data_IF_392497700453
#
_entry.id   IF_392497700453
#
_cell.length_a   1.000
_cell.length_b   1.000
_cell.length_c   1.000
_cell.angle_alpha   90.00
_cell.angle_beta   90.00
_cell.angle_gamma   90.00
#
_symmetry.space_group_name_H-M   'P 1'
#
loop_
_entity.id
_entity.type
_entity.pdbx_description
1 polymer ?
#
# COMPACT_ATOMS: atom_id res chain seq x y z
N UNK A 1 -36.98 25.29 28.32
CA UNK A 1 -35.92 25.51 27.48
C UNK A 1 -34.53 25.11 28.11
N UNK A 2 -34.21 25.80 29.33
CA UNK A 2 -33.01 25.57 30.22
C UNK A 2 -32.99 24.01 30.52
N UNK A 3 -33.35 23.18 31.07
CA UNK A 3 -32.79 22.06 30.81
C UNK A 3 -32.32 20.71 30.51
N UNK A 4 -32.92 21.39 28.90
CA UNK A 4 -32.24 20.73 27.72
C UNK A 4 -31.04 21.09 27.23
N UNK A 5 -30.68 22.55 27.39
CA UNK A 5 -30.04 23.04 26.69
C UNK A 5 -28.47 23.06 27.86
N UNK A 6 -28.78 22.52 29.22
CA UNK A 6 -27.89 21.83 30.00
C UNK A 6 -26.92 20.82 29.74
N UNK A 7 -28.22 19.77 29.53
CA UNK A 7 -27.77 18.39 29.18
C UNK A 7 -26.98 18.34 28.12
N UNK A 8 -27.12 19.18 26.95
CA UNK A 8 -26.72 19.21 26.17
C UNK A 8 -25.02 19.82 26.09
N UNK A 9 -25.17 20.98 26.86
CA UNK A 9 -23.58 21.30 27.20
C UNK A 9 -22.85 20.26 27.91
N UNK A 10 -23.44 19.49 29.08
CA UNK A 10 -22.71 17.84 29.86
C UNK A 10 -21.99 17.52 28.45
N UNK A 11 -23.31 16.91 27.74
CA UNK A 11 -22.81 15.82 26.33
C UNK A 11 -21.50 16.39 25.86
N UNK A 12 -21.88 17.52 25.49
CA UNK A 12 -20.73 18.52 24.37
C UNK A 12 -19.34 18.42 25.65
N UNK A 13 -19.10 18.66 27.04
CA UNK A 13 -18.03 18.59 27.58
C UNK A 13 -17.59 17.23 27.73
N UNK A 14 -18.46 16.30 27.83
CA UNK A 14 -17.71 14.96 28.02
C UNK A 14 -17.45 14.66 26.86
N UNK A 15 -17.85 14.28 25.37
CA UNK A 15 -17.54 14.28 24.31
C UNK A 15 -16.29 15.25 24.02
N UNK A 16 -15.88 16.47 24.63
CA UNK A 16 -14.50 16.58 24.55
C UNK A 16 -13.51 16.33 25.39
N UNK A 17 -13.83 15.32 26.40
CA UNK A 17 -12.98 15.15 27.51
C UNK A 17 -12.48 13.96 27.29
N UNK A 18 -13.26 13.01 26.14
CA UNK A 18 -12.45 12.10 25.80
C UNK A 18 -11.40 11.60 24.80
N UNK A 19 -11.26 12.31 24.22
CA UNK A 19 -10.33 12.15 22.74
C UNK A 19 -9.18 13.02 23.74
N UNK A 20 -8.68 12.21 24.65
CA UNK A 20 -7.23 12.42 24.83
C UNK A 20 -5.92 11.69 23.46
N UNK A 21 -5.59 12.62 22.85
CA UNK A 21 -4.75 12.35 21.62
C UNK A 21 -3.48 12.06 22.56
N UNK A 22 -2.42 11.58 22.27
CA UNK A 22 -1.29 11.38 22.70
C UNK A 22 -0.27 11.53 21.86
N UNK A 23 0.67 12.81 21.51
CA UNK A 23 1.54 13.09 20.80
C UNK A 23 2.51 13.36 21.20
N UNK A 24 3.84 13.07 20.58
CA UNK A 24 5.26 13.14 21.13
C UNK A 24 6.60 12.87 19.72
N UNK A 25 7.34 14.02 19.78
CA UNK A 25 8.26 14.34 18.95
C UNK A 25 9.15 12.56 19.25
N UNK A 26 9.97 11.91 18.35
CA UNK A 26 10.13 10.79 18.96
C UNK A 26 11.85 10.86 18.40
N UNK A 27 12.62 10.87 18.93
CA UNK A 27 14.61 10.89 18.68
C UNK A 27 15.14 9.14 18.09
N UNK A 28 14.75 8.48 18.52
CA UNK A 28 14.99 7.10 18.89
C UNK A 28 14.03 5.89 18.88
N UNK A 29 14.47 4.77 18.97
CA UNK A 29 13.97 3.26 19.08
C UNK A 29 13.49 3.22 20.16
N UNK A 30 13.96 3.23 21.58
CA UNK A 30 13.34 3.36 22.67
C UNK A 30 12.39 4.09 22.93
N UNK A 31 12.32 5.76 22.55
CA UNK A 31 11.20 6.46 22.75
C UNK A 31 10.10 5.79 22.12
N UNK A 32 10.40 5.71 20.63
CA UNK A 32 9.00 5.03 19.77
C UNK A 32 8.14 3.42 20.39
N UNK A 33 9.32 2.79 21.17
CA UNK A 33 8.72 1.53 21.92
C UNK A 33 8.22 1.75 22.67
N UNK A 34 8.66 3.00 23.72
CA UNK A 34 7.98 3.79 25.48
C UNK A 34 6.12 4.06 24.47
N UNK A 35 6.55 4.84 23.59
CA UNK A 35 4.94 5.06 23.47
C UNK A 35 3.97 4.27 22.82
N UNK A 36 4.59 3.11 21.79
CA UNK A 36 3.55 2.05 21.25
C UNK A 36 3.27 1.32 22.90
N UNK A 37 3.49 1.43 23.93
CA UNK A 37 3.65 0.26 24.71
C UNK A 37 2.52 1.07 25.66
N UNK A 38 1.89 2.47 25.46
CA UNK A 38 1.16 3.09 25.85
C UNK A 38 -0.58 2.64 25.75
N UNK A 39 -1.21 2.48 26.87
CA UNK A 39 -2.81 2.44 26.88
C UNK A 39 -3.89 2.94 26.27
N UNK A 40 -3.32 4.06 25.42
CA UNK A 40 -3.68 5.35 24.83
C UNK A 40 -5.19 4.41 23.61
N UNK A 41 -5.95 5.45 23.43
CA UNK A 41 -6.79 5.06 22.25
C UNK A 41 -6.08 5.20 20.76
N UNK A 42 -5.78 6.90 21.11
CA UNK A 42 -5.09 7.77 20.18
C UNK A 42 -3.56 7.93 19.82
N UNK A 43 -2.82 7.32 19.22
CA UNK A 43 -1.47 7.74 19.26
C UNK A 43 -0.94 8.13 17.82
N UNK A 44 0.10 9.81 18.23
CA UNK A 44 0.85 10.43 17.31
C UNK A 44 1.94 10.30 17.43
N UNK A 45 2.79 9.73 16.68
CA UNK A 45 4.35 9.53 16.50
C UNK A 45 4.85 10.60 15.70
N UNK A 46 5.86 11.26 16.18
CA UNK A 46 6.21 12.50 15.39
C UNK A 46 7.34 12.60 15.11
N UNK A 47 8.16 12.29 13.97
CA UNK A 47 9.26 11.95 13.52
C UNK A 47 10.08 12.84 12.85
N UNK A 48 10.78 13.96 13.40
CA UNK A 48 11.70 15.01 12.62
C UNK A 48 12.87 14.88 12.50
N UNK A 49 13.44 13.00 12.29
CA UNK A 49 14.77 13.28 11.89
C UNK A 49 14.88 11.59 11.76
N UNK A 50 15.94 11.15 11.48
CA UNK A 50 16.42 9.61 11.13
C UNK A 50 16.43 9.28 12.21
N UNK A 51 15.70 7.72 12.42
CA UNK A 51 15.66 6.90 13.33
C UNK A 51 16.38 5.36 13.12
N UNK A 52 16.81 4.87 13.77
CA UNK A 52 17.68 3.57 13.51
C UNK A 52 16.90 2.96 14.38
N UNK A 53 16.10 1.31 13.42
CA UNK A 53 15.52 0.49 14.10
C UNK A 53 16.09 -0.84 14.19
N UNK A 54 16.33 -1.57 15.31
CA UNK A 54 17.14 -2.40 15.47
C UNK A 54 16.45 -4.06 15.56
N UNK A 55 15.33 -3.90 16.24
CA UNK A 55 14.25 -4.71 15.85
C UNK A 55 12.96 -4.53 15.01
N UNK A 56 12.03 -5.38 15.08
CA UNK A 56 10.93 -5.91 14.66
C UNK A 56 9.71 -4.81 15.62
N UNK A 57 9.24 -3.83 14.92
CA UNK A 57 7.81 -2.86 15.65
C UNK A 57 6.53 -3.86 16.04
N UNK A 58 6.27 -4.33 16.66
CA UNK A 58 4.58 -5.45 16.58
C UNK A 58 3.69 -4.52 17.48
N UNK A 59 2.91 -3.82 16.81
CA UNK A 59 1.78 -2.80 17.63
C UNK A 59 0.38 -3.62 17.65
N UNK A 60 0.56 -4.42 18.91
CA UNK A 60 -0.59 -5.22 18.88
C UNK A 60 -1.50 -4.57 20.20
N UNK A 61 -1.45 -3.40 20.49
CA UNK A 61 -2.15 -2.75 21.73
C UNK A 61 -3.85 -2.44 20.88
N UNK A 62 -4.63 -2.76 21.69
CA UNK A 62 -6.28 -1.94 21.19
C UNK A 62 -5.86 -0.63 20.96
N UNK A 63 -5.81 -0.17 19.96
CA UNK A 63 -5.51 1.17 18.99
C UNK A 63 -6.83 1.51 18.19
N UNK A 64 -7.43 2.58 18.97
CA UNK A 64 -8.40 3.26 17.54
C UNK A 64 -7.78 3.86 16.48
N UNK A 65 -6.59 4.52 16.84
CA UNK A 65 -5.55 5.53 15.48
C UNK A 65 -4.06 5.34 16.08
N UNK A 66 -3.23 4.74 15.61
CA UNK A 66 -2.02 5.76 15.54
C UNK A 66 -1.47 6.52 13.63
N UNK A 67 -0.86 7.33 14.65
CA UNK A 67 -0.39 7.84 13.14
C UNK A 67 1.39 7.75 13.25
N UNK A 68 1.94 7.70 11.86
CA UNK A 68 3.23 7.92 12.33
C UNK A 68 3.56 9.15 11.34
N UNK A 69 3.77 10.51 11.51
CA UNK A 69 4.19 11.96 10.51
C UNK A 69 4.85 12.53 10.55
N UNK A 70 5.91 12.58 9.64
CA UNK A 70 7.01 13.07 9.48
C UNK A 70 6.93 14.80 9.14
N UNK A 71 7.90 15.27 8.77
CA UNK A 71 8.05 16.98 8.36
C UNK A 71 7.85 16.74 6.94
N UNK A 72 8.71 15.70 6.83
CA UNK A 72 9.11 15.33 4.65
C UNK A 72 9.62 14.08 4.76
N UNK A 73 9.65 13.90 3.85
CA UNK A 73 10.02 12.81 2.97
C UNK A 73 11.62 12.26 3.59
N UNK A 74 12.23 13.84 2.77
CA UNK A 74 13.53 13.98 3.17
C UNK A 74 13.94 13.58 4.66
N UNK A 75 13.48 14.67 5.07
CA UNK A 75 14.26 14.76 6.44
C UNK A 75 13.75 14.05 8.08
N UNK A 76 12.48 13.28 7.45
CA UNK A 76 11.67 12.23 8.59
C UNK A 76 11.73 10.84 7.79
N UNK A 77 12.78 9.90 8.61
CA UNK A 77 12.86 8.91 8.05
C UNK A 77 12.86 7.64 9.55
N UNK A 78 12.34 6.45 9.02
CA UNK A 78 12.63 5.15 9.68
C UNK A 78 12.87 3.79 9.27
N UNK A 79 14.72 3.55 9.62
CA UNK A 79 15.20 2.58 9.00
C UNK A 79 15.19 1.49 9.79
N UNK A 80 14.72 0.59 9.39
CA UNK A 80 15.06 -0.87 10.15
C UNK A 80 16.77 -1.65 9.50
N UNK A 81 17.79 -1.51 10.17
CA UNK A 81 18.73 -1.99 10.38
C UNK A 81 18.78 -3.40 9.73
N UNK A 82 18.18 -3.89 10.10
CA UNK A 82 17.92 -5.73 9.45
C UNK A 82 16.82 -5.35 8.35
N UNK A 83 17.52 -5.53 7.11
CA UNK A 83 15.84 -5.47 6.11
C UNK A 83 14.70 -6.69 6.07
N UNK A 84 15.48 -7.60 7.01
CA UNK A 84 13.69 -8.58 7.23
C UNK A 84 13.02 -8.53 8.51
N UNK A 85 13.52 -7.30 9.24
CA UNK A 85 12.70 -6.16 10.17
C UNK A 85 11.63 -5.76 9.79
N UNK A 86 10.34 -5.94 10.20
CA UNK A 86 9.22 -4.87 9.93
C UNK A 86 8.42 -4.09 10.83
N UNK A 87 7.84 -3.49 10.69
CA UNK A 87 6.60 -2.80 11.02
C UNK A 87 5.09 -3.31 10.76
N UNK A 88 4.87 -3.67 12.06
CA UNK A 88 3.96 -4.89 12.10
C UNK A 88 2.13 -4.17 12.63
N UNK A 89 1.43 -3.56 12.13
CA UNK A 89 -0.09 -3.42 12.56
C UNK A 89 -1.07 -4.28 12.78
N UNK A 90 -1.19 -5.04 14.20
CA UNK A 90 -2.10 -6.04 14.40
C UNK A 90 -3.68 -6.35 14.08
N UNK A 91 -4.24 -6.33 14.26
CA UNK A 91 -6.12 -6.74 13.94
C UNK A 91 -6.70 -5.99 14.92
N UNK A 92 -5.73 -5.58 16.10
CA UNK A 92 -6.16 -4.44 17.32
C UNK A 92 -6.07 -3.04 16.93
N UNK A 93 -5.33 -2.83 15.67
CA UNK A 93 -5.21 -1.46 15.70
C UNK A 93 -6.28 -1.17 14.27
N UNK A 94 -7.16 -0.01 14.74
CA UNK A 94 -8.35 0.02 13.66
C UNK A 94 -7.85 0.90 12.55
N UNK A 95 -7.59 2.16 12.62
CA UNK A 95 -6.98 3.16 11.82
C UNK A 95 -5.24 3.49 11.67
N UNK A 96 -4.46 3.48 10.60
CA UNK A 96 -3.30 4.08 10.56
C UNK A 96 -2.73 4.90 9.66
N UNK A 97 -2.33 5.83 10.12
CA UNK A 97 -1.49 7.43 9.17
C UNK A 97 -0.41 6.65 9.38
N UNK A 98 0.26 6.85 7.80
CA UNK A 98 1.94 7.15 7.62
C UNK A 98 1.70 8.51 6.61
N UNK A 99 2.49 9.58 7.12
CA UNK A 99 2.42 10.69 6.61
C UNK A 99 3.81 11.43 6.57
N UNK A 100 4.25 12.06 5.30
CA UNK A 100 5.32 12.63 5.00
C UNK A 100 6.38 12.54 5.50
N UNK A 101 6.97 11.19 5.72
CA UNK A 101 8.15 10.57 5.78
C UNK A 101 8.59 9.10 4.87
N UNK A 102 9.93 9.01 5.12
CA UNK A 102 10.62 7.62 4.60
C UNK A 102 10.73 6.43 5.53
N UNK A 103 10.22 5.40 4.95
CA UNK A 103 10.52 3.97 6.01
C UNK A 103 11.77 3.22 5.08
N UNK A 104 12.73 2.82 5.63
CA UNK A 104 13.47 1.44 5.04
C UNK A 104 13.14 0.58 5.74
N UNK A 105 12.45 -0.45 5.03
CA UNK A 105 12.16 -1.67 6.07
C UNK A 105 10.59 -2.24 5.56
N UNK A 106 9.92 -3.40 5.92
CA UNK A 106 8.83 -3.80 5.79
C UNK A 106 7.56 -3.07 6.79
N UNK A 107 6.58 -3.45 6.20
CA UNK A 107 5.28 -3.22 6.76
C UNK A 107 4.28 -4.14 6.40
N UNK A 108 3.42 -4.26 7.66
CA UNK A 108 2.65 -5.73 7.36
C UNK A 108 1.80 -5.11 8.39
N UNK A 109 0.09 -5.15 7.47
CA UNK A 109 -1.27 -4.79 7.74
C UNK A 109 -1.83 -5.96 8.21
N UNK A 110 -2.77 -6.11 9.50
CA UNK A 110 -3.71 -7.14 9.41
C UNK A 110 -4.78 -6.71 9.95
N UNK A 111 -5.94 -7.21 8.88
CA UNK A 111 -7.36 -6.57 9.03
C UNK A 111 -7.45 -5.26 10.04
N UNK A 112 -6.78 -4.40 9.61
CA UNK A 112 -7.04 -2.95 9.70
C UNK A 112 -8.15 -2.31 9.30
N UNK A 113 -9.20 -1.84 9.65
CA UNK A 113 -10.44 -1.21 8.45
C UNK A 113 -9.69 0.63 8.07
N UNK A 114 -8.87 1.11 8.28
CA UNK A 114 -8.48 2.42 7.95
C UNK A 114 -7.30 2.41 7.45
N UNK A 115 -6.88 2.53 6.15
CA UNK A 115 -5.44 2.72 6.37
C UNK A 115 -5.35 4.12 5.48
N UNK A 116 -4.11 4.93 5.62
CA UNK A 116 -3.38 6.20 5.16
C UNK A 116 -2.41 6.14 4.95
N UNK A 117 -1.68 6.44 3.76
CA UNK A 117 -1.09 6.38 3.58
C UNK A 117 -0.09 7.25 2.23
N UNK A 118 0.00 8.89 2.76
CA UNK A 118 0.16 9.76 2.25
C UNK A 118 1.48 10.62 2.43
N UNK A 119 2.15 10.64 1.13
CA UNK A 119 3.53 11.06 1.03
C UNK A 119 4.57 10.72 1.52
N UNK A 120 4.55 9.02 1.62
CA UNK A 120 5.48 8.49 1.75
C UNK A 120 6.14 7.80 0.74
N UNK A 121 7.26 7.55 1.33
CA UNK A 121 9.04 6.99 0.45
C UNK A 121 8.65 5.99 0.94
N UNK A 122 8.86 4.71 0.50
CA UNK A 122 9.17 3.23 1.09
C UNK A 122 10.41 2.33 0.44
N UNK A 123 11.33 1.61 0.91
CA UNK A 123 12.55 0.76 0.62
C UNK A 123 11.74 -0.64 1.24
N UNK A 124 11.51 -1.56 0.84
CA UNK A 124 10.96 -2.40 1.78
C UNK A 124 9.93 -3.17 1.07
N UNK A 125 9.21 -4.64 1.93
CA UNK A 125 7.84 -5.20 1.84
C UNK A 125 7.06 -4.44 2.05
N UNK A 126 5.81 -4.81 1.16
CA UNK A 126 4.31 -4.15 1.67
C UNK A 126 3.72 -5.31 1.70
N UNK A 127 2.85 -5.95 3.11
CA UNK A 127 2.43 -6.88 2.88
C UNK A 127 0.98 -6.94 3.50
N UNK A 128 0.11 -7.54 3.66
CA UNK A 128 -1.31 -7.24 4.36
C UNK A 128 -2.39 -8.76 4.00
N UNK A 129 -2.60 -8.76 4.64
CA UNK A 129 -4.28 -10.17 5.41
C UNK A 129 -5.08 -9.42 6.03
N UNK A 130 -5.99 -9.26 5.06
CA UNK A 130 -7.82 -8.64 4.91
C UNK A 130 -8.54 -9.82 4.69
N UNK A 131 -8.31 -10.75 5.34
CA UNK A 131 -9.50 -12.09 5.28
C UNK A 131 -10.71 -12.08 5.80
N UNK A 132 -10.96 -10.65 6.71
CA UNK A 132 -11.66 -10.85 7.70
C UNK A 132 -12.41 -8.85 7.56
N UNK A 133 -11.38 -8.17 7.81
CA UNK A 133 -11.86 -6.57 7.11
C UNK A 133 -11.12 -5.84 7.00
N UNK A 134 -11.46 -4.92 6.02
CA UNK A 134 -10.89 -3.44 5.50
C UNK A 134 -12.02 -2.77 4.91
N UNK A 135 -12.17 -1.80 5.33
CA UNK A 135 -12.76 -0.68 5.06
C UNK A 135 -12.38 0.25 3.87
N UNK A 136 -11.18 0.62 3.79
CA UNK A 136 -10.13 1.53 3.25
C UNK A 136 -9.19 1.25 3.41
N UNK A 137 -8.01 1.55 2.27
CA UNK A 137 -6.93 1.65 2.03
C UNK A 137 -6.40 3.09 0.86
N UNK A 138 -6.14 3.62 1.40
CA UNK A 138 -5.80 4.90 0.53
C UNK A 138 -3.60 5.15 0.53
N UNK A 139 -3.99 5.01 -0.72
CA UNK A 139 -2.29 5.46 -1.23
C UNK A 139 -1.93 6.35 -2.34
N UNK A 140 -1.71 7.29 -1.54
CA UNK A 140 -1.67 8.90 -1.94
C UNK A 140 0.11 8.77 -2.38
N UNK A 141 0.55 10.08 -2.80
CA UNK A 141 1.84 10.76 -3.19
C UNK A 141 2.90 10.03 -2.96
N UNK A 142 2.52 8.69 -3.51
CA UNK A 142 3.48 7.29 -2.62
C UNK A 142 4.41 6.78 -3.91
N UNK A 143 5.82 7.05 -3.08
CA UNK A 143 7.38 6.60 -4.17
C UNK A 143 7.02 5.07 -3.35
N UNK A 144 7.70 4.17 -4.47
CA UNK A 144 7.62 2.74 -3.75
C UNK A 144 8.88 2.55 -4.49
N UNK A 145 10.26 2.04 -3.75
CA UNK A 145 11.23 0.92 -4.74
C UNK A 145 11.51 -0.16 -3.83
N UNK A 146 12.26 -0.61 -4.50
CA UNK A 146 12.73 -2.18 -4.21
C UNK A 146 13.87 -2.23 -3.14
N UNK A 147 13.63 -3.24 -2.13
CA UNK A 147 15.11 -3.29 -1.39
C UNK A 147 15.67 -4.66 -1.71
N UNK A 148 17.05 -4.88 -1.29
CA UNK A 148 17.51 -6.15 -1.62
C UNK A 148 17.50 -6.86 -1.06
N UNK A 149 16.08 -6.99 -0.48
CA UNK A 149 15.07 -8.80 0.37
C UNK A 149 14.52 -9.32 -0.36
N UNK A 150 14.72 -10.63 -0.45
CA UNK A 150 14.15 -11.27 -1.32
C UNK A 150 12.88 -11.36 -0.97
N UNK A 151 11.47 -11.16 -2.20
CA UNK A 151 10.13 -11.85 -1.92
C UNK A 151 9.19 -11.91 -3.31
N UNK A 152 8.65 -13.20 -2.72
CA UNK A 152 7.64 -13.63 -4.21
C UNK A 152 7.16 -11.98 -4.84
N UNK A 153 6.37 -11.33 -3.94
CA UNK A 153 5.42 -9.83 -4.86
C UNK A 153 6.21 -8.82 -3.34
N UNK A 154 7.01 -8.20 -3.88
CA UNK A 154 7.38 -6.74 -3.82
C UNK A 154 6.01 -5.87 -2.55
N UNK A 155 5.05 -6.00 -2.87
CA UNK A 155 3.64 -6.04 -3.03
C UNK A 155 2.65 -6.72 -2.74
N UNK A 156 1.89 -7.30 -1.70
CA UNK A 156 1.16 -8.28 -1.78
C UNK A 156 -0.13 -7.80 -0.46
N UNK A 157 -1.12 -6.41 -1.71
CA UNK A 157 -2.28 -5.89 -0.66
C UNK A 157 -3.49 -6.64 -1.37
N UNK A 158 -4.25 -6.54 0.03
CA UNK A 158 -5.91 -6.59 -0.48
C UNK A 158 -6.72 -5.68 0.01
N UNK A 159 -8.39 -5.86 0.05
CA UNK A 159 -9.08 -4.49 0.52
C UNK A 159 -9.55 -3.73 -0.38
N UNK A 160 -10.41 -2.68 0.21
CA UNK A 160 -10.69 -1.31 -0.73
C UNK A 160 -9.64 -0.83 -0.63
N UNK A 161 -8.68 -0.90 -1.97
CA UNK A 161 -7.54 -0.16 -1.88
C UNK A 161 -8.00 0.87 -3.29
N UNK A 162 -7.25 2.29 -2.55
CA UNK A 162 -7.33 3.71 -3.85
C UNK A 162 -5.20 3.54 -3.76
N UNK A 163 -5.14 3.83 -5.09
CA UNK A 163 -4.15 4.27 -5.47
C UNK A 163 -3.72 5.43 -6.43
N UNK A 164 -3.18 6.50 -6.10
CA UNK A 164 -3.28 7.94 -6.85
C UNK A 164 -2.02 8.16 -6.78
N UNK A 165 -1.55 9.24 -7.62
CA UNK A 165 -0.43 10.31 -7.70
C UNK A 165 0.76 9.69 -7.33
N UNK A 166 0.75 8.27 -7.54
CA UNK A 166 2.40 7.29 -6.82
C UNK A 166 2.95 6.45 -8.17
N UNK A 167 4.13 6.30 -7.56
CA UNK A 167 5.31 5.82 -8.54
C UNK A 167 5.54 4.75 -7.91
N UNK A 168 5.80 3.06 -8.44
CA UNK A 168 6.55 1.85 -8.19
C UNK A 168 7.45 1.49 -8.69
N UNK A 169 8.19 1.41 -8.49
CA UNK A 169 9.84 0.87 -9.14
C UNK A 169 10.09 -0.72 -8.23
N UNK A 170 9.82 -1.83 -9.69
CA UNK A 170 10.11 -2.81 -9.12
C UNK A 170 11.79 -3.16 -9.62
N UNK A 171 12.34 -4.50 -9.17
CA UNK A 171 13.58 -5.06 -9.81
C UNK A 171 13.66 -6.40 -9.79
N UNK A 172 14.58 -6.92 -9.78
CA UNK A 172 15.29 -8.30 -9.53
C UNK A 172 14.65 -8.83 -8.05
N UNK A 173 14.51 -8.17 -7.08
CA UNK A 173 14.54 -8.28 -5.76
C UNK A 173 13.39 -8.86 -5.30
N UNK A 174 11.99 -8.82 -6.47
CA UNK A 174 10.67 -9.66 -6.39
C UNK A 174 10.34 -10.85 -7.20
N UNK A 175 10.45 -11.77 -7.12
CA UNK A 175 10.38 -13.11 -7.81
C UNK A 175 9.31 -13.19 -8.99
N UNK A 176 7.81 -12.61 -8.81
CA UNK A 176 7.05 -12.79 -9.15
C UNK A 176 6.34 -11.47 -9.88
N UNK A 177 6.01 -10.72 -9.21
CA UNK A 177 5.57 -9.20 -9.32
C UNK A 177 5.98 -7.85 -8.67
N UNK A 178 5.73 -6.86 -9.04
CA UNK A 178 6.01 -5.96 -8.18
C UNK A 178 4.69 -5.41 -7.28
N UNK A 179 3.52 -5.77 -8.21
CA UNK A 179 2.57 -5.60 -7.10
C UNK A 179 1.12 -7.13 -7.15
N UNK A 180 1.24 -7.32 -6.23
CA UNK A 180 -0.35 -8.24 -6.22
C UNK A 180 -1.36 -8.07 -5.31
N UNK A 181 -2.60 -7.97 -6.48
CA UNK A 181 -3.69 -7.29 -5.16
C UNK A 181 -4.61 -8.22 -5.38
N UNK A 182 -5.37 -8.79 -3.73
CA UNK A 182 -6.06 -9.62 -3.24
C UNK A 182 -7.45 -8.93 -3.28
N UNK A 183 -8.33 -9.08 -4.33
CA UNK A 183 -10.13 -8.95 -4.13
C UNK A 183 -10.66 -9.95 -3.04
N UNK A 184 -10.49 -11.09 -3.23
CA UNK A 184 -11.34 -12.03 -2.48
C UNK A 184 -12.72 -12.14 -2.97
N UNK A 185 -13.14 -11.83 -4.20
CA UNK A 185 -14.37 -11.45 -4.78
C UNK A 185 -15.49 -10.59 -3.62
N UNK A 186 -14.52 -9.50 -2.59
CA UNK A 186 -15.72 -8.77 -2.39
C UNK A 186 -14.60 -7.39 -2.27
N UNK A 187 -13.50 -7.32 -2.52
CA UNK A 187 -13.26 -5.86 -2.69
C UNK A 187 -13.07 -5.10 -4.22
N UNK A 188 -12.38 -3.71 -4.20
CA UNK A 188 -12.67 -2.91 -4.93
C UNK A 188 -10.91 -2.57 -4.78
N UNK A 189 -10.45 -1.83 -6.67
CA UNK A 189 -9.24 -1.25 -6.72
C UNK A 189 -9.38 -0.37 -7.17
N UNK A 190 -8.95 0.86 -6.81
CA UNK A 190 -8.88 2.22 -7.95
C UNK A 190 -7.60 2.35 -7.78
N UNK A 191 -7.14 2.36 -9.47
CA UNK A 191 -5.31 3.31 -9.81
C UNK A 191 -5.58 4.06 -10.43
N UNK A 192 -5.26 5.65 -10.57
CA UNK A 192 -5.23 6.59 -11.40
C UNK A 192 -3.46 7.59 -11.58
N UNK A 193 -3.50 8.07 -12.01
CA UNK A 193 -2.43 8.99 -12.53
C UNK A 193 -0.97 8.31 -11.81
N UNK A 194 -0.80 7.32 -12.11
CA UNK A 194 0.45 6.39 -11.49
C UNK A 194 1.33 5.92 -12.16
N UNK A 195 1.93 5.83 -11.93
CA UNK A 195 3.40 5.32 -12.93
C UNK A 195 3.99 3.40 -12.22
N UNK A 196 4.12 2.28 -12.95
CA UNK A 196 4.33 1.27 -12.40
C UNK A 196 5.83 0.81 -13.61
N UNK A 197 6.56 0.59 -13.17
CA UNK A 197 8.25 0.63 -13.58
C UNK A 197 8.11 -0.64 -13.18
N UNK A 198 8.66 -1.78 -13.94
CA UNK A 198 9.36 -3.28 -13.73
C UNK A 198 10.73 -3.11 -13.58
N UNK A 199 11.63 -1.85 -14.56
CA UNK A 199 12.86 -1.91 -14.67
C UNK A 199 13.49 -3.02 -15.30
N UNK A 200 12.96 -3.56 -16.50
CA UNK A 200 12.89 -5.18 -17.21
C UNK A 200 13.28 -6.07 -16.35
N UNK A 201 12.69 -6.14 -15.40
CA UNK A 201 12.99 -6.96 -14.24
C UNK A 201 11.95 -8.16 -14.44
N UNK A 202 10.74 -7.65 -14.00
CA UNK A 202 9.54 -7.80 -13.30
C UNK A 202 8.23 -7.71 -14.21
N UNK A 203 7.44 -8.39 -13.91
CA UNK A 203 6.04 -7.36 -13.96
C UNK A 203 5.67 -6.66 -13.36
N UNK A 204 4.68 -5.88 -13.76
CA UNK A 204 4.30 -4.87 -12.97
C UNK A 204 2.96 -5.13 -11.72
N UNK A 205 1.40 -5.22 -12.27
CA UNK A 205 0.38 -5.92 -11.33
C UNK A 205 -0.29 -6.85 -11.62
N UNK A 206 -0.69 -8.00 -10.39
CA UNK A 206 -1.38 -8.57 -10.77
C UNK A 206 -3.03 -8.97 -9.86
N UNK A 207 -3.87 -8.77 -10.95
CA UNK A 207 -5.30 -8.33 -9.71
C UNK A 207 -5.80 -10.11 -9.99
N UNK A 208 -6.23 -10.34 -8.53
CA UNK A 208 -7.04 -11.55 -8.19
C UNK A 208 -8.52 -11.99 -7.33
N UNK A 209 -9.47 -12.14 -8.42
CA UNK A 209 -10.62 -12.39 -7.68
C UNK A 209 -11.16 -10.49 -7.31
N UNK A 210 -10.84 -9.87 -7.98
CA UNK A 210 -11.19 -8.24 -7.82
C UNK A 210 -12.77 -8.26 -8.06
N UNK A 211 -13.81 -7.52 -6.93
CA UNK A 211 -15.53 -7.59 -7.26
C UNK A 211 -15.62 -5.92 -8.15
N UNK A 212 -14.85 -4.97 -8.23
CA UNK A 212 -14.43 -3.56 -8.92
C UNK A 212 -13.64 -3.42 -9.51
N UNK A 213 -12.63 -3.36 -10.29
CA UNK A 213 -11.44 -2.93 -10.44
C UNK A 213 -11.21 -1.74 -11.39
N UNK A 214 -10.77 -0.75 -11.13
CA UNK A 214 -10.96 0.80 -12.18
C UNK A 214 -9.25 0.72 -12.24
N UNK A 215 -8.74 1.34 -13.21
CA UNK A 215 -7.05 1.65 -13.35
C UNK A 215 -7.31 3.02 -14.50
N UNK A 216 -6.95 3.75 -14.26
CA UNK A 216 -7.04 5.37 -15.37
C UNK A 216 -5.32 6.11 -15.04
N UNK A 217 -5.96 6.72 -15.87
CA UNK A 217 -4.59 7.53 -16.69
C UNK A 217 -3.30 7.35 -16.31
N UNK A 218 -3.08 6.12 -16.03
CA UNK A 218 -1.81 5.31 -15.74
C UNK A 218 -1.03 4.81 -16.58
N UNK A 219 0.66 4.83 -16.20
CA UNK A 219 1.62 4.31 -17.12
C UNK A 219 1.97 2.86 -16.50
N UNK A 220 2.02 2.40 -17.48
CA UNK A 220 3.01 0.77 -16.95
C UNK A 220 4.12 0.67 -17.92
N UNK A 221 5.60 0.49 -17.56
CA UNK A 221 6.00 0.67 -18.64
C UNK A 221 7.68 -0.51 -17.86
N UNK A 222 8.75 -0.73 -19.02
CA UNK A 222 10.02 -1.70 -18.69
C UNK A 222 9.58 -2.95 -18.28
N UNK A 223 7.98 -3.04 -18.38
CA UNK A 223 7.87 -4.74 -17.57
C UNK A 223 8.47 -5.99 -18.06
N UNK A 224 8.84 -6.98 -17.38
CA UNK A 224 9.50 -7.77 -18.24
C UNK A 224 8.39 -9.56 -17.08
N UNK A 225 7.83 -10.49 -18.38
CA UNK A 225 7.84 -11.25 -17.78
C UNK A 225 8.21 -12.42 -18.71
N UNK A 226 9.39 -13.58 -17.99
CA UNK A 226 9.62 -14.35 -18.53
C UNK A 226 8.87 -15.50 -18.46
N UNK A 227 9.60 -16.85 -19.49
CA UNK A 227 8.89 -17.70 -19.69
C UNK A 227 8.13 -18.88 -18.36
N UNK A 228 8.95 -18.71 -17.26
CA UNK A 228 8.12 -18.94 -15.83
C UNK A 228 7.09 -18.54 -15.43
N UNK A 229 6.99 -17.88 -16.16
CA UNK A 229 5.41 -16.91 -15.59
C UNK A 229 4.38 -16.97 -16.82
N UNK A 230 3.60 -17.40 -16.52
CA UNK A 230 2.32 -18.08 -17.05
C UNK A 230 1.19 -16.82 -17.06
N UNK A 231 1.86 -15.59 -17.50
CA UNK A 231 1.51 -14.45 -17.47
C UNK A 231 1.48 -13.09 -18.45
N UNK A 232 0.90 -12.03 -18.42
CA UNK A 232 1.67 -11.24 -19.05
C UNK A 232 2.52 -9.78 -18.43
N UNK A 233 2.74 -9.53 -19.26
CA UNK A 233 3.98 -8.47 -18.97
C UNK A 233 3.77 -7.03 -17.78
N UNK A 234 2.62 -6.36 -18.46
CA UNK A 234 2.55 -5.15 -17.66
C UNK A 234 1.17 -5.30 -16.07
N UNK A 235 -0.50 -5.99 -16.80
CA UNK A 235 -0.74 -6.45 -15.76
C UNK A 235 -1.35 -8.01 -16.35
N UNK A 236 -1.78 -9.10 -14.95
CA UNK A 236 -2.75 -10.47 -15.13
C UNK A 236 -3.46 -9.85 -14.34
N UNK A 237 -4.72 -10.49 -15.14
CA UNK A 237 -6.05 -10.49 -14.33
C UNK A 237 -6.71 -11.47 -14.10
N UNK A 238 -7.48 -12.11 -13.15
CA UNK A 238 -7.83 -13.32 -13.46
C UNK A 238 -9.09 -13.25 -12.10
N UNK A 239 -10.30 -13.91 -12.71
CA UNK A 239 -11.41 -13.95 -11.86
C UNK A 239 -12.46 -12.45 -11.83
N UNK A 240 -11.66 -11.44 -12.53
CA UNK A 240 -12.00 -10.01 -11.73
C UNK A 240 -13.32 -8.87 -12.95
N UNK A 241 -13.90 -8.44 -12.16
CA UNK A 241 -14.34 -7.44 -13.12
C UNK A 241 -13.58 -6.51 -13.27
N UNK A 242 -12.82 -5.66 -14.23
CA UNK A 242 -11.96 -4.40 -14.66
C UNK A 242 -11.63 -3.85 -15.75
N UNK A 243 -12.01 -2.54 -15.28
CA UNK A 243 -12.18 -1.36 -16.21
C UNK A 243 -10.71 -0.74 -16.56
N UNK A 244 -10.10 -0.72 -17.81
CA UNK A 244 -8.98 0.37 -17.77
C UNK A 244 -9.17 1.76 -18.84
N UNK A 245 -8.45 2.62 -18.43
CA UNK A 245 -9.27 3.64 -19.87
C UNK A 245 -7.64 4.86 -19.12
N UNK A 246 -7.95 5.51 -20.24
CA UNK A 246 -6.14 6.33 -20.57
C UNK A 246 -5.02 6.08 -20.39
N UNK A 247 -4.76 4.37 -20.23
CA UNK A 247 -3.28 4.55 -19.78
C UNK A 247 -2.27 4.57 -21.07
N UNK A 248 -1.45 4.27 -20.41
CA UNK A 248 0.00 4.22 -21.36
C UNK A 248 0.73 2.86 -21.26
N UNK A 249 0.90 2.11 -21.94
CA UNK A 249 1.94 0.56 -21.82
C UNK A 249 2.81 0.97 -22.99
N UNK A 250 4.05 1.14 -22.27
CA UNK A 250 5.28 1.02 -23.08
C UNK A 250 6.62 0.47 -22.75
N UNK A 251 7.28 -0.05 -23.85
CA UNK A 251 8.44 -0.81 -23.85
C UNK A 251 8.43 -1.67 -22.74
N UNK A 252 7.18 -2.82 -23.27
CA UNK A 252 6.61 -4.00 -21.87
C UNK A 252 7.30 -5.45 -22.89
N UNK A 253 8.15 -5.97 -22.52
CA UNK A 253 8.56 -7.55 -22.82
C UNK A 253 7.73 -8.64 -22.54
N UNK A 254 6.38 -9.24 -23.12
CA UNK A 254 6.02 -10.38 -22.18
C UNK A 254 7.00 -11.95 -23.28
N UNK A 255 7.29 -12.74 -22.61
CA UNK A 255 7.20 -14.31 -23.16
C UNK A 255 6.15 -14.90 -23.90
N UNK A 256 5.28 -14.90 -22.67
CA UNK A 256 3.41 -14.82 -23.27
C UNK A 256 2.97 -13.99 -22.51
N UNK A 257 1.74 -13.21 -23.29
CA UNK A 257 1.14 -12.50 -23.50
C UNK A 257 1.47 -11.01 -23.79
N UNK A 258 1.14 -10.39 -23.96
CA UNK A 258 1.15 -8.68 -24.15
C UNK A 258 0.92 -7.76 -23.29
N UNK A 259 0.36 -6.45 -23.53
CA UNK A 259 0.75 -5.80 -21.93
C UNK A 259 -1.05 -6.20 -21.32
N UNK A 260 -0.94 -7.78 -21.40
CA UNK A 260 -2.40 -7.96 -20.48
C UNK A 260 -2.57 -9.61 -20.79
N UNK A 261 -2.64 -9.78 -19.77
CA UNK A 261 -3.19 -11.38 -19.89
C UNK A 261 -4.44 -11.68 -18.49
N UNK A 262 -5.12 -11.99 -19.88
CA UNK A 262 -6.44 -12.25 -19.05
C UNK A 262 -6.92 -13.57 -18.43
N UNK A 263 -7.22 -13.96 -17.74
CA UNK A 263 -7.39 -15.22 -17.56
C UNK A 263 -8.94 -15.63 -16.50
N UNK A 264 -10.12 -16.12 -16.86
CA UNK A 264 -11.30 -16.61 -16.32
C UNK A 264 -11.85 -15.13 -15.61
N UNK A 265 -11.62 -14.04 -16.54
CA UNK A 265 -12.16 -12.78 -15.56
C UNK A 265 -13.95 -12.51 -16.46
N UNK A 266 -14.48 -11.79 -15.24
CA UNK A 266 -16.00 -11.73 -15.19
C UNK A 266 -16.21 -10.60 -16.23
N UNK A 267 -15.50 -9.56 -16.50
CA UNK A 267 -15.87 -8.49 -17.01
C UNK A 267 -14.34 -7.61 -17.67
N UNK A 268 -14.20 -7.39 -18.84
CA UNK A 268 -13.26 -6.40 -19.11
C UNK A 268 -13.43 -5.78 -20.17
N UNK A 269 -13.13 -4.42 -19.86
CA UNK A 269 -13.31 -3.06 -20.37
C UNK A 269 -11.91 -2.61 -20.69
N UNK A 270 -11.41 -2.04 -21.76
CA UNK A 270 -10.12 -1.22 -21.88
C UNK A 270 -10.73 0.07 -23.22
N UNK A 271 -10.62 1.34 -22.99
CA UNK A 271 -10.78 2.20 -23.85
C UNK A 271 -9.54 3.23 -23.59
N UNK A 272 -9.55 3.87 -25.05
CA UNK A 272 -8.05 4.91 -25.17
C UNK A 272 -6.84 4.65 -24.57
N UNK A 273 -6.40 3.55 -25.11
CA UNK A 273 -5.08 2.57 -24.35
C UNK A 273 -4.19 3.23 -25.76
N UNK A 274 -2.88 3.67 -25.07
CA UNK A 274 -1.68 4.14 -25.81
C UNK A 274 -0.85 2.62 -25.56
N UNK A 275 -0.72 2.22 -26.34
CA UNK A 275 0.35 1.01 -26.68
C UNK A 275 1.55 0.74 -27.52
N UNK A 276 2.97 0.90 -27.09
CA UNK A 276 4.00 1.04 -27.48
C UNK A 276 5.17 0.46 -27.62
N UNK A 277 5.35 0.10 -27.98
CA UNK A 277 7.27 -1.14 -27.86
C UNK A 277 6.51 -2.29 -26.97
N UNK A 278 5.50 -3.20 -26.84
CA UNK A 278 5.01 -3.83 -26.05
C UNK A 278 4.99 -5.55 -27.17
N UNK A 279 5.80 -5.96 -26.93
CA UNK A 279 6.26 -7.36 -27.39
C UNK A 279 5.50 -8.95 -27.07
N UNK A 280 5.10 -9.73 -27.42
CA UNK A 280 4.58 -10.82 -27.27
C UNK A 280 5.59 -11.78 -27.90
N UNK A 281 7.01 -12.71 -27.43
CA UNK A 281 7.57 -13.28 -28.02
C UNK A 281 6.95 -14.71 -28.43
N UNK A 282 6.02 -15.21 -27.89
CA UNK A 282 5.40 -16.33 -28.10
C UNK A 282 3.88 -16.53 -28.45
N UNK A 283 3.06 -17.12 -29.21
CA UNK A 283 1.79 -16.76 -29.38
C UNK A 283 1.42 -17.60 -28.40
N UNK A 284 0.46 -17.29 -27.39
CA UNK A 284 -0.08 -17.61 -26.67
C UNK A 284 -1.63 -18.33 -27.00
#
# INVERSE_FOLDING_TARGET
MLKKASKFLIYLILVNTYLYVYSKIIQNESELLEIISKKDTTIEINIDSLININTNIIINNSIEKISFIGNSIETSSIVFSDSSHQLYFNKNVKEIELKNLSIIGNIYFNNNENILVDSVSLSGNINSDFTIKNEKFIINNFIYNTTSFPSHNCIEIGGNVNIFNSTFRGSSYCDKRLMNYKGLDKYTLSISESLFSGEYSIPCLNIDYGLDIKISDSIFEKSYASESFENGSPISIYGSVTNIYNCTFRDNIGIKGGSFYLYNFNKFNANTLNIYNTTAIYKV
#
